data_IF_834794938502
#
_entry.id   IF_834794938502
#
_cell.length_a   1.000
_cell.length_b   1.000
_cell.length_c   1.000
_cell.angle_alpha   90.00
_cell.angle_beta   90.00
_cell.angle_gamma   90.00
#
_symmetry.space_group_name_H-M   'P 1'
#
loop_
_entity.id
_entity.type
_entity.pdbx_description
1 polymer ?
#
# COMPACT_ATOMS: atom_id res chain seq x y z
N UNK A 1 9.35 6.96 -7.52
CA UNK A 1 8.36 6.96 -9.01
C UNK A 1 6.82 7.06 -8.04
N UNK A 2 7.02 6.60 -6.98
CA UNK A 2 5.20 6.53 -6.18
C UNK A 2 5.29 8.30 -6.22
N UNK A 3 5.77 9.22 -5.27
CA UNK A 3 5.13 10.18 -5.27
C UNK A 3 5.19 11.20 -6.74
N UNK A 4 5.72 10.90 -7.78
CA UNK A 4 5.25 11.23 -8.93
C UNK A 4 3.90 10.97 -9.36
N UNK A 5 3.20 9.85 -9.19
CA UNK A 5 1.86 9.30 -9.31
C UNK A 5 0.95 10.12 -8.83
N UNK A 6 1.55 10.82 -7.37
CA UNK A 6 0.41 11.09 -6.14
C UNK A 6 0.34 12.62 -7.06
N UNK A 7 1.65 13.01 -7.38
CA UNK A 7 1.82 14.68 -7.78
C UNK A 7 2.17 15.15 -6.85
N UNK A 8 2.66 14.61 -6.19
CA UNK A 8 3.95 14.94 -4.56
C UNK A 8 5.19 16.15 -5.38
N UNK A 9 5.72 15.57 -6.44
CA UNK A 9 6.46 16.39 -7.59
C UNK A 9 6.11 16.30 -8.79
N UNK A 10 5.89 17.46 -9.71
CA UNK A 10 5.66 17.55 -10.85
C UNK A 10 7.34 16.87 -11.61
N UNK A 11 7.38 15.60 -13.29
CA UNK A 11 7.97 15.93 -13.80
C UNK A 11 8.75 16.41 -14.68
N UNK A 12 10.13 16.68 -14.19
CA UNK A 12 11.13 17.69 -15.67
C UNK A 12 10.72 17.39 -16.78
N UNK A 13 10.48 16.55 -17.27
CA UNK A 13 10.36 16.31 -18.75
C UNK A 13 9.43 14.84 -18.94
N UNK A 14 8.83 14.50 -19.98
CA UNK A 14 8.16 13.58 -20.38
C UNK A 14 6.42 13.67 -19.35
N UNK A 15 5.87 12.99 -19.73
CA UNK A 15 4.43 13.37 -18.98
C UNK A 15 3.97 11.50 -17.82
N UNK A 16 3.61 11.93 -16.65
CA UNK A 16 2.35 10.39 -16.40
C UNK A 16 0.78 10.69 -16.87
N UNK A 17 0.61 9.69 -17.11
CA UNK A 17 -0.79 9.38 -18.03
C UNK A 17 -1.62 8.30 -16.75
N UNK A 18 -3.00 8.93 -16.49
CA UNK A 18 -3.95 8.35 -16.07
C UNK A 18 -5.02 8.29 -16.99
N UNK A 19 -4.77 7.06 -17.55
CA UNK A 19 -6.13 6.76 -18.54
C UNK A 19 -5.85 7.42 -19.95
N UNK A 20 -4.40 8.11 -20.14
CA UNK A 20 -4.14 9.05 -20.95
C UNK A 20 -4.26 10.24 -20.73
N UNK A 21 -4.59 10.90 -19.87
CA UNK A 21 -4.74 12.65 -19.30
C UNK A 21 -3.51 12.43 -18.47
N UNK A 22 -2.96 13.55 -18.83
CA UNK A 22 -1.58 14.36 -17.78
C UNK A 22 -2.04 13.81 -16.76
N UNK A 23 -1.11 13.90 -15.71
CA UNK A 23 -1.52 14.03 -14.46
C UNK A 23 -1.41 15.62 -13.99
N UNK A 24 -1.00 16.45 -14.83
CA UNK A 24 -0.90 17.88 -14.20
C UNK A 24 -2.04 18.44 -15.05
N UNK A 25 -3.18 18.25 -15.69
CA UNK A 25 -3.81 18.54 -16.49
C UNK A 25 -5.20 17.99 -15.40
N UNK A 26 -5.22 17.27 -14.59
CA UNK A 26 -6.12 16.92 -13.52
C UNK A 26 -6.22 17.60 -12.10
N UNK A 27 -7.63 18.27 -11.51
CA UNK A 27 -7.47 18.82 -10.54
C UNK A 27 -7.23 17.85 -9.02
N UNK A 28 -5.99 17.98 -7.87
CA UNK A 28 -5.68 17.39 -6.74
C UNK A 28 -6.62 16.36 -6.32
N UNK A 29 -8.17 17.81 -6.60
CA UNK A 29 -9.18 16.08 -5.50
C UNK A 29 -9.89 15.46 -6.22
N UNK A 30 -9.82 15.47 -8.05
CA UNK A 30 -10.03 14.34 -8.65
C UNK A 30 -8.49 13.13 -8.98
N UNK A 31 -6.82 13.51 -8.35
CA UNK A 31 -6.06 12.90 -8.44
C UNK A 31 -6.29 11.75 -7.09
N UNK A 32 -6.66 12.77 -5.94
CA UNK A 32 -6.96 12.10 -4.50
C UNK A 32 -8.35 11.30 -4.74
N UNK A 33 -8.94 11.01 -5.11
CA UNK A 33 -10.22 10.32 -5.38
C UNK A 33 -10.02 8.69 -6.22
N UNK A 34 -9.19 9.38 -7.27
CA UNK A 34 -8.28 8.28 -8.04
C UNK A 34 -7.23 7.58 -7.85
N UNK A 35 -5.79 8.17 -6.91
CA UNK A 35 -4.97 7.54 -6.49
C UNK A 35 -4.74 7.40 -4.94
N UNK A 36 -4.83 5.90 -4.54
CA UNK A 36 -4.62 6.00 -3.38
C UNK A 36 -3.55 5.73 -3.21
N UNK A 37 -2.66 5.95 -2.00
CA UNK A 37 -1.09 5.47 -1.59
C UNK A 37 -1.05 5.35 -0.43
N UNK A 38 -0.46 4.13 -0.07
CA UNK A 38 0.16 3.50 1.30
C UNK A 38 1.58 3.90 1.30
N UNK A 39 1.99 4.18 2.00
CA UNK A 39 3.63 4.67 2.28
C UNK A 39 3.70 3.70 3.43
N UNK A 40 5.23 3.61 3.19
CA UNK A 40 6.10 2.40 4.25
C UNK A 40 5.62 2.93 5.68
N UNK A 41 5.27 4.63 6.04
CA UNK A 41 5.55 4.77 7.83
C UNK A 41 4.20 4.54 8.25
N UNK A 42 3.50 4.68 7.33
CA UNK A 42 1.70 4.29 7.74
C UNK A 42 1.39 5.19 8.27
N UNK A 43 1.37 6.88 7.99
CA UNK A 43 1.40 7.48 9.17
C UNK A 43 -0.38 8.10 9.76
N UNK A 44 -0.25 7.75 11.00
CA UNK A 44 -1.52 7.90 11.32
C UNK A 44 -1.24 9.44 12.47
N UNK A 45 -2.45 10.22 12.14
CA UNK A 45 -2.65 11.37 13.05
C UNK A 45 -2.93 11.10 14.99
N UNK A 46 -2.64 11.80 15.58
CA UNK A 46 -2.56 11.60 16.79
C UNK A 46 -4.12 11.89 17.07
N UNK A 47 -4.93 11.38 16.60
CA UNK A 47 -6.72 11.32 16.26
C UNK A 47 -7.25 10.28 16.56
N UNK A 48 -8.09 10.00 17.28
CA UNK A 48 -8.92 8.66 17.24
C UNK A 48 -9.06 7.97 16.11
N UNK A 49 -8.90 6.69 16.05
CA UNK A 49 -9.10 5.82 15.01
C UNK A 49 -10.68 6.38 14.30
N UNK A 50 -11.25 6.63 14.49
CA UNK A 50 -12.52 7.29 13.39
C UNK A 50 -12.00 8.12 12.86
N UNK A 51 -11.40 9.56 13.33
CA UNK A 51 -10.68 10.61 12.60
C UNK A 51 -9.58 10.04 11.47
N UNK A 52 -9.15 9.24 11.95
CA UNK A 52 -7.92 9.09 11.11
C UNK A 52 -8.42 8.35 9.45
N UNK A 53 -9.31 7.52 9.97
CA UNK A 53 -10.43 7.05 9.20
C UNK A 53 -11.27 8.03 8.09
N UNK A 54 -11.71 9.26 8.57
CA UNK A 54 -12.82 9.92 8.08
C UNK A 54 -11.44 10.90 6.89
N UNK A 55 -10.03 10.65 6.98
CA UNK A 55 -9.70 11.40 6.04
C UNK A 55 -9.55 10.83 4.88
N UNK A 56 -9.79 9.90 4.83
CA UNK A 56 -10.39 8.90 3.16
C UNK A 56 -11.52 8.89 3.02
N UNK A 57 -12.62 9.10 4.09
CA UNK A 57 -14.23 9.48 3.80
C UNK A 57 -14.71 10.22 4.80
N UNK A 58 -14.71 11.70 4.62
CA UNK A 58 -15.18 12.37 5.84
C UNK A 58 -16.93 12.02 6.39
N UNK A 59 -17.57 11.61 5.04
CA UNK A 59 -19.15 11.25 5.42
C UNK A 59 -19.16 9.91 5.51
N UNK A 60 -18.14 8.91 6.20
CA UNK A 60 -18.45 7.56 6.07
C UNK A 60 -19.26 7.11 7.13
N UNK A 61 -20.30 6.39 7.13
CA UNK A 61 -21.32 6.23 8.31
C UNK A 61 -20.18 4.93 9.23
N UNK A 62 -20.50 5.25 10.75
CA UNK A 62 -19.85 3.76 11.25
C UNK A 62 -20.14 2.51 10.64
N UNK A 63 -20.77 2.09 9.83
CA UNK A 63 -21.24 0.66 9.06
C UNK A 63 -20.20 0.83 8.25
N UNK A 64 -19.84 1.23 7.34
CA UNK A 64 -18.77 1.65 6.21
C UNK A 64 -17.25 1.85 7.04
N UNK A 65 -16.78 2.23 8.58
CA UNK A 65 -15.94 2.43 8.84
C UNK A 65 -15.71 1.24 9.43
N UNK A 66 -16.31 0.67 9.97
CA UNK A 66 -16.25 -1.00 10.76
C UNK A 66 -16.21 -2.05 9.57
N UNK A 67 -16.78 -1.90 8.32
CA UNK A 67 -16.95 -2.90 7.39
C UNK A 67 -15.34 -2.24 6.86
N UNK A 68 -14.81 -1.40 6.51
CA UNK A 68 -13.28 -1.25 5.91
C UNK A 68 -12.42 -1.55 6.82
N UNK A 69 -12.53 -1.74 8.35
CA UNK A 69 -11.52 -2.20 9.64
C UNK A 69 -11.58 -4.13 9.60
N UNK A 70 -13.01 -4.47 9.08
CA UNK A 70 -13.02 -5.96 8.84
C UNK A 70 -12.45 -6.24 7.93
N UNK A 71 -12.66 -6.01 6.09
CA UNK A 71 -11.75 -5.94 5.27
C UNK A 71 -10.09 -5.92 5.85
N UNK A 72 -9.46 -5.10 6.18
CA UNK A 72 -8.45 -4.63 6.87
C UNK A 72 -7.87 -6.08 7.98
N UNK A 73 -8.61 -6.75 8.59
CA UNK A 73 -8.43 -7.99 9.39
C UNK A 73 -8.28 -6.78 10.61
N UNK A 74 -8.72 -5.65 10.94
CA UNK A 74 -8.48 -4.93 12.42
C UNK A 74 -9.66 -4.59 13.17
N UNK A 75 -10.98 -5.10 12.40
CA UNK A 75 -12.45 -5.32 13.60
C UNK A 75 -12.12 -5.51 14.81
N UNK A 76 -11.94 -6.94 14.96
CA UNK A 76 -11.80 -7.33 16.54
C UNK A 76 -10.98 -7.01 17.38
N UNK A 77 -9.68 -6.38 16.74
CA UNK A 77 -8.74 -5.18 17.50
C UNK A 77 -9.33 -4.12 18.13
N UNK A 78 -10.07 -3.95 17.43
CA UNK A 78 -10.78 -2.37 17.51
C UNK A 78 -12.35 -2.57 18.44
N UNK A 79 -12.52 -3.37 18.37
CA UNK A 79 -13.92 -3.57 19.01
C UNK A 79 -13.10 -3.98 20.69
N UNK A 80 -12.38 -4.43 20.97
CA UNK A 80 -11.82 -4.85 22.15
C UNK A 80 -11.26 -3.70 22.89
N UNK A 81 -11.00 -2.46 22.10
CA UNK A 81 -10.36 -1.21 22.55
C UNK A 81 -11.59 -0.46 23.40
N UNK A 82 -11.40 0.01 24.67
CA UNK A 82 -12.54 0.73 25.38
C UNK A 82 -12.81 1.57 24.99
N UNK A 83 -12.34 2.56 24.06
CA UNK A 83 -13.62 3.48 23.76
C UNK A 83 -13.58 3.26 22.30
N UNK A 84 -13.57 1.62 21.34
CA UNK A 84 -13.43 1.27 20.24
C UNK A 84 -12.85 2.22 19.11
N UNK A 85 -14.00 2.63 17.88
CA UNK A 85 -13.58 3.73 16.82
C UNK A 85 -13.08 5.03 17.43
N UNK A 86 -13.58 5.35 18.79
CA UNK A 86 -13.10 6.61 19.42
C UNK A 86 -11.71 6.54 20.51
N UNK A 87 -10.98 5.18 19.87
CA UNK A 87 -9.68 5.52 20.52
C UNK A 87 -8.55 6.01 19.80
N UNK A 88 -8.21 7.19 20.63
CA UNK A 88 -6.82 7.77 19.94
C UNK A 88 -5.29 6.82 20.21
N UNK A 89 -5.08 6.56 19.10
CA UNK A 89 -3.94 6.15 18.82
C UNK A 89 -2.90 6.72 18.82
N UNK A 90 -2.44 7.70 19.69
CA UNK A 90 -1.29 8.37 20.24
C UNK A 90 -0.49 8.93 19.20
N UNK A 91 0.73 8.98 19.63
CA UNK A 91 1.51 10.05 18.25
C UNK A 91 2.45 8.73 17.61
N UNK A 92 1.79 9.33 16.37
CA UNK A 92 2.77 8.36 14.98
C UNK A 92 1.85 6.76 15.34
N UNK A 93 0.77 6.92 15.84
CA UNK A 93 -0.31 5.41 16.16
C UNK A 93 0.78 4.65 16.99
N UNK A 94 1.61 5.11 17.85
CA UNK A 94 2.45 4.29 19.04
C UNK A 94 1.77 3.23 19.90
N UNK A 95 0.82 3.69 20.43
CA UNK A 95 -0.36 2.82 20.51
C UNK A 95 -0.79 1.33 20.17
N UNK A 96 -0.67 1.61 19.14
CA UNK A 96 -0.70 0.27 18.14
C UNK A 96 0.54 -0.76 17.36
N UNK A 97 0.37 -1.71 17.22
CA UNK A 97 1.59 -2.60 17.32
C UNK A 97 1.79 -2.45 15.77
N UNK A 98 3.42 -2.13 14.98
CA UNK A 98 3.43 -2.27 13.22
C UNK A 98 2.51 -2.74 12.66
N UNK A 99 1.93 -4.30 12.79
CA UNK A 99 0.89 -4.80 12.25
C UNK A 99 -0.08 -4.20 12.04
N UNK A 100 -0.53 -3.62 13.42
CA UNK A 100 -1.94 -2.61 13.35
C UNK A 100 -2.19 -1.36 12.51
N UNK A 101 -1.05 -0.67 12.53
CA UNK A 101 -0.74 0.65 12.27
C UNK A 101 -0.67 0.45 10.39
N UNK A 102 -0.38 -0.56 10.32
CA UNK A 102 -0.46 -1.05 8.44
C UNK A 102 -1.87 -1.08 7.94
N UNK A 103 -2.40 -1.91 8.86
CA UNK A 103 -3.86 -2.84 8.77
C UNK A 103 -4.38 -1.18 8.88
N UNK A 104 -4.57 -0.35 9.25
CA UNK A 104 -4.97 1.05 9.94
C UNK A 104 -4.79 1.81 8.38
N UNK A 105 -3.97 1.94 8.08
CA UNK A 105 -3.38 2.59 6.62
C UNK A 105 -4.65 1.77 5.81
N UNK A 106 -4.13 0.70 5.81
CA UNK A 106 -5.13 -0.47 4.82
C UNK A 106 -6.34 0.08 4.34
N UNK A 107 -6.86 0.15 5.86
CA UNK A 107 -8.69 0.37 5.87
C UNK A 107 -8.66 2.09 5.66
N UNK A 108 -7.84 3.14 5.70
CA UNK A 108 -8.19 3.91 5.00
C UNK A 108 -8.23 3.92 3.44
N UNK A 109 -7.18 3.81 3.20
CA UNK A 109 -7.45 3.20 1.76
C UNK A 109 -8.59 2.17 0.97
N UNK A 110 -8.95 1.51 1.76
CA UNK A 110 -10.38 0.77 1.61
C UNK A 110 -11.23 1.26 1.58
N UNK A 111 -11.40 2.34 2.56
CA UNK A 111 -12.23 3.49 2.17
C UNK A 111 -12.71 4.50 1.53
N UNK A 112 -11.32 4.87 0.70
CA UNK A 112 -11.06 5.43 -0.62
C UNK A 112 -11.28 5.20 -1.53
N UNK A 113 -12.27 5.44 -2.78
CA UNK A 113 -12.76 5.00 -3.95
C UNK A 113 -12.04 4.57 -5.05
N UNK A 114 -10.16 5.16 -4.70
CA UNK A 114 -9.42 5.11 -5.63
C UNK A 114 -9.25 3.74 -6.72
N UNK A 115 -8.81 3.57 -7.48
CA UNK A 115 -8.95 2.94 -8.95
C UNK A 115 -7.37 2.50 -9.13
N UNK A 116 -6.62 3.43 -8.46
CA UNK A 116 -4.70 2.97 -8.58
C UNK A 116 -4.56 2.86 -7.18
N UNK A 117 -3.91 1.85 -6.79
CA UNK A 117 -3.19 2.17 -5.62
C UNK A 117 -1.83 1.66 -5.61
N UNK A 118 -0.54 2.74 -4.87
CA UNK A 118 0.58 3.19 -5.26
C UNK A 118 0.91 2.46 -3.52
N UNK A 119 1.64 1.62 -3.17
CA UNK A 119 2.53 0.93 -2.10
C UNK A 119 3.76 1.19 -2.16
N UNK A 120 4.47 1.82 -1.06
CA UNK A 120 5.95 1.52 -0.83
C UNK A 120 5.88 0.58 0.60
N UNK A 121 5.86 -0.75 0.24
CA UNK A 121 6.47 -1.66 1.01
C UNK A 121 7.34 -1.61 1.87
N UNK A 122 7.65 -0.99 3.27
CA UNK A 122 8.29 -1.29 4.01
C UNK A 122 7.51 -2.07 5.11
N UNK A 123 7.90 -2.98 5.33
CA UNK A 123 7.69 -3.94 5.96
C UNK A 123 8.58 -4.23 7.36
N UNK A 124 9.00 -3.25 8.12
CA UNK A 124 9.60 -3.41 9.07
C UNK A 124 9.40 -4.92 10.03
N UNK A 125 10.07 -6.02 10.25
CA UNK A 125 9.83 -6.66 11.33
C UNK A 125 8.35 -6.71 11.89
N UNK A 126 7.52 -7.40 10.97
CA UNK A 126 6.06 -7.96 11.82
C UNK A 126 6.16 -9.19 12.45
N UNK A 127 5.85 -9.91 13.41
CA UNK A 127 5.21 -10.75 14.05
C UNK A 127 4.35 -11.86 12.65
N UNK A 128 4.79 -13.12 12.45
CA UNK A 128 4.11 -14.07 11.33
C UNK A 128 2.53 -14.19 11.13
N UNK A 129 2.25 -13.36 12.54
CA UNK A 129 0.20 -13.70 12.29
C UNK A 129 -0.01 -12.03 12.21
N UNK A 130 0.95 -11.03 12.46
CA UNK A 130 0.42 -9.60 11.89
C UNK A 130 0.97 -9.55 10.26
N UNK A 131 2.06 -10.70 9.79
CA UNK A 131 2.37 -10.43 8.74
C UNK A 131 1.38 -10.81 8.00
N UNK A 132 0.35 -12.26 7.92
CA UNK A 132 -0.65 -12.95 7.33
C UNK A 132 -2.01 -11.84 7.39
N UNK A 133 -2.24 -11.66 8.51
CA UNK A 133 -3.10 -10.21 8.10
C UNK A 133 -3.08 -8.91 7.54
N UNK A 134 -1.70 -8.90 7.70
CA UNK A 134 -1.79 -8.05 6.82
C UNK A 134 -1.28 -7.74 4.63
N UNK A 135 -1.07 -8.92 4.54
CA UNK A 135 -1.39 -9.70 3.44
C UNK A 135 -2.31 -9.91 2.72
N UNK A 136 -3.59 -10.76 3.86
CA UNK A 136 -5.12 -10.67 3.52
C UNK A 136 -5.13 -8.95 3.16
N UNK A 137 -5.08 -8.45 4.07
CA UNK A 137 -5.84 -7.03 4.02
C UNK A 137 -5.31 -6.12 2.49
N UNK A 138 -4.02 -6.33 2.04
CA UNK A 138 -3.60 -5.83 0.71
C UNK A 138 -3.97 -6.34 -0.30
N UNK A 139 -4.76 -8.19 -0.65
CA UNK A 139 -4.99 -8.87 -1.23
C UNK A 139 -6.58 -7.77 -1.90
N UNK A 140 -7.32 -7.75 -0.27
CA UNK A 140 -8.25 -7.05 -0.52
C UNK A 140 -8.47 -5.86 -0.87
N UNK A 141 -6.67 -4.97 -0.73
CA UNK A 141 -6.95 -3.74 -1.20
C UNK A 141 -6.85 -3.53 -3.17
N UNK A 142 -6.43 -4.53 -3.07
CA UNK A 142 -6.10 -4.71 -4.64
C UNK A 142 -6.89 -5.22 -5.14
N UNK A 143 -7.87 -5.54 -4.89
CA UNK A 143 -8.99 -6.32 -5.58
C UNK A 143 -9.86 -5.47 -6.89
N UNK A 144 -9.48 -5.72 -8.16
CA UNK A 144 -10.54 -4.89 -8.99
C UNK A 144 -9.45 -3.64 -9.43
N UNK A 145 -8.32 -3.20 -8.93
CA UNK A 145 -7.57 -1.99 -9.30
C UNK A 145 -6.13 -2.08 -9.70
N UNK A 146 -5.98 -1.25 -10.29
CA UNK A 146 -4.79 -1.00 -10.73
C UNK A 146 -3.73 -0.76 -9.45
N UNK A 147 -2.79 -1.88 -9.26
CA UNK A 147 -1.59 -1.81 -8.11
C UNK A 147 -0.80 -1.44 -8.69
N UNK A 148 0.58 -0.72 -8.13
CA UNK A 148 1.76 -0.26 -8.27
C UNK A 148 2.53 -0.47 -6.62
N UNK A 149 3.68 -1.34 -6.82
CA UNK A 149 4.24 -1.91 -5.58
C UNK A 149 5.51 -1.66 -5.66
N UNK A 150 6.58 -0.81 -4.08
CA UNK A 150 7.71 -1.13 -4.47
C UNK A 150 7.95 -1.99 -3.33
N UNK A 151 8.04 -3.33 -4.19
CA UNK A 151 8.06 -4.47 -3.47
C UNK A 151 9.08 -4.65 -2.87
N UNK A 152 9.20 -5.30 -1.44
CA UNK A 152 10.74 -5.84 -0.69
C UNK A 152 10.19 -7.05 -0.43
N UNK A 153 9.01 -7.76 -0.47
CA UNK A 153 8.82 -9.30 -0.58
C UNK A 153 8.78 -10.28 -1.61
N UNK A 154 9.23 -10.84 -1.84
CA UNK A 154 8.96 -12.50 -2.39
C UNK A 154 7.33 -12.46 -2.71
N UNK A 155 6.40 -12.77 -2.03
CA UNK A 155 5.18 -12.75 -2.26
C UNK A 155 4.50 -11.79 -3.20
N UNK A 156 4.69 -10.43 -3.16
CA UNK A 156 4.21 -9.36 -3.64
C UNK A 156 5.26 -9.52 -5.23
N UNK A 157 6.32 -9.75 -5.31
CA UNK A 157 6.84 -9.73 -6.64
C UNK A 157 6.54 -10.86 -7.54
N UNK A 158 6.32 -12.34 -7.13
CA UNK A 158 5.86 -13.10 -7.88
C UNK A 158 4.62 -13.06 -8.51
N UNK A 159 3.29 -12.23 -7.34
CA UNK A 159 2.70 -12.26 -7.68
C UNK A 159 1.93 -11.25 -8.65
N UNK A 160 3.18 -10.19 -8.96
CA UNK A 160 2.95 -9.31 -9.71
C UNK A 160 2.37 -9.97 -11.46
N UNK A 161 1.47 -9.13 -12.21
CA UNK A 161 1.78 -9.17 -13.53
C UNK A 161 2.72 -8.31 -14.39
N UNK A 162 3.23 -7.70 -14.05
CA UNK A 162 4.29 -6.85 -14.51
C UNK A 162 5.77 -6.40 -13.38
N UNK A 163 6.25 -7.20 -13.44
CA UNK A 163 7.59 -6.39 -12.95
C UNK A 163 8.53 -5.53 -13.65
N UNK A 164 8.87 -4.33 -12.95
CA UNK A 164 9.72 -3.55 -13.72
C UNK A 164 10.92 -3.67 -12.06
N UNK A 165 12.25 -4.19 -13.83
CA UNK A 165 13.66 -3.48 -12.61
C UNK A 165 14.29 -2.36 -12.77
N UNK A 166 14.12 -1.68 -11.62
CA UNK A 166 14.64 -0.44 -11.78
C UNK A 166 16.55 0.14 -11.54
N UNK A 167 17.51 0.35 -12.02
CA UNK A 167 18.51 0.81 -11.77
C UNK A 167 19.32 1.86 -12.29
N UNK A 168 19.92 2.52 -11.31
CA UNK A 168 20.22 3.97 -11.95
C UNK A 168 19.22 5.27 -12.69
N UNK A 169 18.09 4.79 -12.02
CA UNK A 169 16.68 5.68 -12.71
C UNK A 169 16.19 5.12 -13.72
N UNK A 170 16.71 4.13 -14.13
CA UNK A 170 15.94 3.93 -15.85
C UNK A 170 15.41 2.07 -15.48
N UNK A 171 14.61 1.88 -16.75
CA UNK A 171 13.80 0.28 -16.11
C UNK A 171 14.83 -0.65 -17.14
N UNK A 172 15.77 -1.49 -16.58
CA UNK A 172 16.56 -2.13 -17.53
C UNK A 172 15.51 -3.35 -17.79
N UNK A 173 15.03 -3.87 -17.10
CA UNK A 173 14.25 -5.48 -17.25
C UNK A 173 12.63 -5.10 -17.25
N UNK A 174 12.15 -6.17 -17.80
CA UNK A 174 10.38 -5.90 -18.24
C UNK A 174 9.81 -7.42 -18.12
N UNK A 175 8.68 -7.45 -17.48
CA UNK A 175 8.48 -9.17 -17.67
C UNK A 175 7.54 -9.65 -16.48
N UNK A 176 7.21 -11.03 -16.37
CA UNK A 176 6.98 -11.43 -15.28
C UNK A 176 7.81 -12.31 -14.56
N UNK A 177 7.75 -12.81 -13.65
CA UNK A 177 8.52 -13.38 -12.83
C UNK A 177 9.35 -14.45 -13.30
N UNK A 178 8.39 -15.00 -13.82
CA UNK A 178 9.09 -16.47 -14.91
C UNK A 178 10.12 -15.87 -15.79
N UNK A 179 9.43 -15.14 -16.68
CA UNK A 179 10.59 -14.62 -17.64
C UNK A 179 11.55 -14.07 -17.14
N UNK A 180 12.03 -13.51 -16.15
CA UNK A 180 12.89 -12.67 -15.74
C UNK A 180 14.00 -13.62 -15.05
N UNK A 181 13.34 -14.63 -14.54
CA UNK A 181 14.11 -15.85 -14.15
C UNK A 181 14.78 -16.49 -15.44
N UNK A 182 13.90 -16.35 -15.94
CA UNK A 182 14.29 -17.20 -17.44
C UNK A 182 15.41 -17.11 -18.09
N UNK A 183 15.70 -15.26 -18.30
CA UNK A 183 16.58 -14.25 -18.83
C UNK A 183 17.76 -14.48 -18.14
N UNK A 184 17.86 -14.90 -16.97
CA UNK A 184 19.01 -14.94 -15.83
C UNK A 184 20.08 -13.50 -16.07
N UNK A 185 19.06 -12.46 -15.94
CA UNK A 185 19.29 -11.12 -15.28
C UNK A 185 19.79 -10.58 -14.26
N UNK A 186 19.43 -8.83 -14.65
CA UNK A 186 19.35 -8.61 -13.20
C UNK A 186 18.43 -8.86 -12.35
N UNK A 187 17.52 -8.97 -12.58
CA UNK A 187 16.22 -9.76 -11.74
C UNK A 187 16.51 -11.10 -10.49
N UNK A 188 17.37 -11.70 -11.69
CA UNK A 188 17.72 -13.21 -11.73
C UNK A 188 19.00 -12.74 -10.01
N UNK A 189 19.39 -12.29 -10.33
CA UNK A 189 20.66 -11.86 -9.62
C UNK A 189 20.22 -11.29 -7.99
N UNK A 190 19.01 -10.08 -8.38
CA UNK A 190 18.53 -9.85 -7.07
C UNK A 190 17.59 -10.39 -5.92
N UNK A 191 16.73 -11.77 -7.05
CA UNK A 191 15.86 -12.67 -6.53
C UNK A 191 17.00 -13.37 -5.78
N UNK A 192 18.12 -13.64 -6.28
CA UNK A 192 18.89 -14.78 -5.48
C UNK A 192 19.56 -14.26 -3.97
N UNK A 193 19.72 -12.96 -4.83
CA UNK A 193 20.49 -11.91 -3.51
C UNK A 193 19.57 -11.54 -2.22
N UNK A 194 18.11 -10.84 -2.22
CA UNK A 194 17.21 -10.44 -1.47
C UNK A 194 16.43 -12.02 -0.97
N UNK A 195 16.17 -12.58 -1.45
CA UNK A 195 15.11 -13.68 -1.57
C UNK A 195 16.12 -15.09 -0.80
N UNK A 196 17.06 -15.05 -0.52
CA UNK A 196 17.68 -16.48 -0.57
C UNK A 196 17.06 -17.09 0.94
N UNK A 197 16.83 -16.52 1.95
CA UNK A 197 16.21 -16.87 2.81
C UNK A 197 15.02 -17.37 2.75
N UNK A 198 14.11 -16.69 1.89
CA UNK A 198 12.70 -16.97 1.52
C UNK A 198 12.38 -18.46 0.57
N UNK A 199 13.27 -18.93 0.09
CA UNK A 199 13.45 -19.44 -0.70
C UNK A 199 14.15 -21.29 -0.20
N UNK A 200 14.69 -20.88 0.63
CA UNK A 200 15.45 -21.98 1.16
C UNK A 200 14.44 -23.00 2.52
N UNK A 201 13.66 -22.21 2.60
CA UNK A 201 12.21 -22.16 3.69
C UNK A 201 10.74 -22.71 3.05
#
# INVERSE_FOLDING_TARGET
MAALLARLYDVDSGAFRLNGVDVRDVTFASLKDTVGMVTQDGHLFHESIRSNLALAAPAAADAELWDALRRARLADVVADMPDGLDTVVGERGYRLSGGQRQRLTIARLLLGRSRVVVLDEATASLDSESEVAVQAALAEAFAGRTSIVIAHRLSTVRSADVILVVEDGRIVERGTHEQLLARGGRYSELYRTQFRDEVAA
#
